data_IF_308455310631
#
_entry.id   IF_308455310631
#
_cell.length_a   1.000
_cell.length_b   1.000
_cell.length_c   1.000
_cell.angle_alpha   90.00
_cell.angle_beta   90.00
_cell.angle_gamma   90.00
#
_symmetry.space_group_name_H-M   'P 1'
#
loop_
_entity.id
_entity.type
_entity.pdbx_description
1 polymer ?
#
# COMPACT_ATOMS: atom_id res chain seq x y z
N UNK A 1 -50.35 29.74 44.43
CA UNK A 1 -49.66 29.26 43.05
C UNK A 1 -48.28 29.68 43.15
N UNK A 2 -47.58 29.31 44.06
CA UNK A 2 -46.29 29.34 44.08
C UNK A 2 -45.73 28.23 43.77
N UNK A 3 -46.50 27.20 43.72
CA UNK A 3 -45.60 25.44 43.66
C UNK A 3 -45.89 25.20 42.16
N UNK A 4 -47.08 25.20 41.57
CA UNK A 4 -47.25 24.88 39.91
C UNK A 4 -46.32 26.00 39.48
N UNK A 5 -45.54 26.78 39.27
CA UNK A 5 -44.68 28.11 39.13
C UNK A 5 -43.51 26.77 38.87
N UNK A 6 -43.01 26.90 40.39
CA UNK A 6 -41.88 25.87 40.56
C UNK A 6 -41.57 24.88 39.65
N UNK A 7 -43.21 23.84 39.75
CA UNK A 7 -42.63 22.51 38.89
C UNK A 7 -42.75 22.74 37.04
N UNK A 8 -43.48 24.17 37.32
CA UNK A 8 -43.64 24.69 35.61
C UNK A 8 -41.75 24.53 35.35
N UNK A 9 -41.11 25.75 36.05
CA UNK A 9 -39.60 26.06 35.81
C UNK A 9 -39.22 24.85 35.82
N UNK A 10 -39.19 23.91 36.56
CA UNK A 10 -38.06 22.63 37.10
C UNK A 10 -38.63 22.07 35.99
N UNK A 11 -39.70 21.63 35.35
CA UNK A 11 -39.92 20.92 33.94
C UNK A 11 -39.19 21.57 32.68
N UNK A 12 -39.45 23.26 32.36
CA UNK A 12 -38.68 23.83 31.09
C UNK A 12 -37.70 23.79 31.79
N UNK A 13 -36.85 23.91 32.88
CA UNK A 13 -35.10 23.51 32.93
C UNK A 13 -34.96 21.86 32.27
N UNK A 14 -35.56 20.93 33.04
CA UNK A 14 -35.09 19.85 32.12
C UNK A 14 -35.19 19.41 30.57
N UNK A 15 -36.33 20.32 30.18
CA UNK A 15 -36.75 20.15 28.95
C UNK A 15 -35.71 20.78 28.16
N UNK A 16 -35.25 22.19 28.86
CA UNK A 16 -34.40 22.91 28.11
C UNK A 16 -33.05 21.96 28.36
N UNK A 17 -32.42 21.91 29.07
CA UNK A 17 -31.45 20.69 29.52
C UNK A 17 -30.90 19.77 28.04
N UNK A 18 -32.55 18.64 28.29
CA UNK A 18 -32.62 17.72 27.08
C UNK A 18 -32.14 17.81 25.91
N UNK A 19 -33.16 19.23 25.76
CA UNK A 19 -32.54 19.60 24.11
C UNK A 19 -31.23 20.13 23.81
N UNK A 20 -30.28 21.00 24.95
CA UNK A 20 -29.25 21.04 24.63
C UNK A 20 -28.42 19.86 24.59
N UNK A 21 -28.27 19.02 25.30
CA UNK A 21 -27.85 17.80 25.30
C UNK A 21 -28.41 17.21 23.60
N UNK A 22 -29.38 16.84 23.15
CA UNK A 22 -29.61 16.64 21.99
C UNK A 22 -29.14 17.41 20.69
N UNK A 23 -29.06 18.93 21.07
CA UNK A 23 -28.33 19.70 20.19
C UNK A 23 -26.84 19.41 19.79
N UNK A 24 -25.88 19.35 21.31
CA UNK A 24 -24.96 18.81 21.42
C UNK A 24 -24.49 17.52 20.68
N UNK A 25 -25.12 16.63 20.63
CA UNK A 25 -25.38 15.39 20.08
C UNK A 25 -25.19 15.32 18.88
N UNK A 26 -25.99 16.16 18.09
CA UNK A 26 -26.28 16.57 16.62
C UNK A 26 -25.35 17.54 16.28
N UNK A 27 -24.50 17.99 16.77
CA UNK A 27 -23.47 19.13 16.44
C UNK A 27 -22.29 17.85 16.56
N UNK A 28 -22.03 17.20 17.42
CA UNK A 28 -21.10 16.36 18.03
C UNK A 28 -21.36 14.94 16.86
N UNK A 29 -22.64 14.62 16.15
CA UNK A 29 -23.04 14.09 14.90
C UNK A 29 -22.00 14.31 14.38
N UNK A 30 -21.86 15.90 13.60
CA UNK A 30 -21.26 16.36 12.81
C UNK A 30 -19.70 16.31 12.68
N UNK A 31 -19.36 16.21 13.86
CA UNK A 31 -17.65 15.89 14.46
C UNK A 31 -17.36 14.46 13.69
N UNK A 32 -17.98 13.74 14.79
CA UNK A 32 -17.99 12.21 14.94
C UNK A 32 -18.83 12.06 13.29
N UNK A 33 -18.33 12.54 12.45
CA UNK A 33 -18.45 11.71 10.92
C UNK A 33 -17.54 11.06 10.54
N UNK A 34 -16.47 10.77 11.28
CA UNK A 34 -15.54 9.74 10.74
C UNK A 34 -15.55 8.45 11.63
N UNK A 35 -16.70 7.54 11.48
CA UNK A 35 -16.56 6.06 11.25
C UNK A 35 -15.42 6.18 10.51
N UNK A 36 -14.30 5.97 10.56
CA UNK A 36 -13.01 5.64 9.33
C UNK A 36 -13.69 5.19 8.46
N UNK A 37 -14.00 6.17 7.71
CA UNK A 37 -14.14 5.89 5.48
C UNK A 37 -12.81 4.98 5.54
N UNK A 38 -12.51 3.76 5.51
CA UNK A 38 -11.65 3.38 4.92
C UNK A 38 -11.52 4.46 3.58
N UNK A 39 -10.31 5.63 3.59
CA UNK A 39 -9.82 5.53 3.02
C UNK A 39 -9.29 4.56 2.34
N UNK A 40 -9.54 3.62 2.10
CA UNK A 40 -9.19 2.81 1.09
C UNK A 40 -9.94 3.41 -0.05
N UNK A 41 -9.22 4.44 -1.08
CA UNK A 41 -9.27 4.47 -2.45
C UNK A 41 -9.29 3.32 -2.75
N UNK A 42 -10.44 2.93 -3.17
CA UNK A 42 -10.70 1.56 -3.98
C UNK A 42 -9.44 1.04 -5.04
N UNK A 43 -8.46 1.17 -4.93
CA UNK A 43 -7.08 1.12 -5.92
C UNK A 43 -7.77 -0.12 -6.79
N UNK A 44 -7.47 0.65 -7.77
CA UNK A 44 -8.56 0.06 -9.14
C UNK A 44 -6.99 -0.97 -9.61
N UNK A 45 -7.65 -2.24 -9.83
CA UNK A 45 -6.37 -3.26 -10.00
C UNK A 45 -7.64 -4.16 -11.25
N UNK A 46 -6.51 -4.00 -12.67
CA UNK A 46 -6.57 -4.57 -13.59
C UNK A 46 -5.61 -5.71 -13.93
N UNK A 47 -5.73 -6.98 -14.10
CA UNK A 47 -5.15 -8.50 -14.06
C UNK A 47 -4.70 -8.47 -16.06
N UNK A 48 -3.17 -8.31 -15.41
CA UNK A 48 -3.02 -8.98 -17.30
C UNK A 48 -1.74 -10.15 -17.20
N UNK A 49 -1.99 -10.45 -18.59
CA UNK A 49 -1.44 -12.02 -18.77
C UNK A 49 0.11 -11.99 -18.78
N UNK A 50 0.46 -10.87 -18.71
CA UNK A 50 2.12 -10.60 -18.89
C UNK A 50 2.59 -8.92 -18.06
N UNK A 51 3.71 -9.16 -17.45
CA UNK A 51 4.35 -7.60 -17.16
C UNK A 51 4.60 -6.58 -17.88
N UNK A 52 3.64 -6.69 -19.31
CA UNK A 52 3.87 -5.50 -19.76
C UNK A 52 2.52 -4.97 -20.14
N UNK A 53 2.71 -3.58 -19.28
CA UNK A 53 1.82 -2.26 -18.89
C UNK A 53 1.23 -0.68 -20.09
N UNK A 54 2.34 -1.44 -21.17
CA UNK A 54 3.42 -0.60 -22.11
C UNK A 54 1.19 0.54 -22.66
N UNK A 55 0.11 0.13 -22.62
CA UNK A 55 -0.69 0.43 -23.14
C UNK A 55 -1.35 1.71 -22.01
N UNK A 56 -1.10 1.05 -20.49
CA UNK A 56 -2.05 1.59 -20.14
C UNK A 56 -1.18 2.72 -18.84
N UNK A 57 0.15 2.27 -18.95
CA UNK A 57 0.86 3.37 -18.07
C UNK A 57 2.45 3.17 -18.40
N UNK A 58 2.33 2.88 -20.04
CA UNK A 58 3.56 3.71 -20.46
C UNK A 58 4.67 2.61 -20.08
N UNK A 59 4.62 1.68 -19.52
CA UNK A 59 6.13 1.23 -19.14
C UNK A 59 5.71 -0.69 -18.75
N UNK A 60 6.75 -1.46 -18.81
CA UNK A 60 7.09 -2.58 -19.00
C UNK A 60 8.02 -3.38 -17.81
N UNK A 61 7.64 -4.40 -17.01
CA UNK A 61 9.03 -5.34 -16.35
C UNK A 61 9.32 -6.33 -17.23
N UNK A 62 10.30 -5.97 -17.49
CA UNK A 62 11.17 -6.65 -18.69
C UNK A 62 11.98 -8.00 -17.89
N UNK A 63 12.25 -8.18 -17.18
CA UNK A 63 12.73 -8.71 -16.33
C UNK A 63 12.56 -9.20 -14.60
N UNK A 64 12.65 -10.39 -14.02
CA UNK A 64 11.58 -10.40 -13.00
C UNK A 64 12.30 -12.04 -12.48
N UNK A 65 12.62 -12.18 -10.95
CA UNK A 65 13.13 -13.44 -10.84
C UNK A 65 11.72 -14.90 -11.26
N UNK A 66 12.35 -15.68 -11.77
CA UNK A 66 11.37 -17.05 -11.79
C UNK A 66 12.21 -17.78 -11.81
N UNK A 67 12.15 -18.50 -9.94
CA UNK A 67 13.33 -19.70 -9.86
C UNK A 67 12.20 -21.03 -9.40
N UNK A 68 12.68 -22.43 -9.33
CA UNK A 68 11.93 -23.27 -8.26
C UNK A 68 11.71 -22.83 -7.29
N UNK A 69 12.43 -21.78 -6.66
CA UNK A 69 11.78 -21.30 -5.44
C UNK A 69 10.65 -20.07 -5.34
N UNK A 70 10.88 -19.23 -6.63
CA UNK A 70 10.08 -17.49 -6.79
C UNK A 70 9.37 -17.50 -8.17
N UNK A 71 8.14 -18.20 -7.48
CA UNK A 71 7.24 -18.50 -8.62
C UNK A 71 6.32 -17.62 -8.80
N UNK A 72 6.53 -16.48 -10.21
CA UNK A 72 5.58 -15.50 -10.57
C UNK A 72 3.80 -16.19 -10.74
N UNK A 73 3.08 -15.62 -10.11
CA UNK A 73 1.72 -15.66 -10.46
C UNK A 73 0.64 -15.10 -11.09
N UNK A 74 0.48 -13.67 -10.55
CA UNK A 74 -0.74 -12.81 -11.29
C UNK A 74 0.49 -11.42 -11.79
N UNK A 75 0.01 -10.69 -12.39
CA UNK A 75 0.29 -9.51 -12.51
C UNK A 75 -0.43 -8.41 -13.04
N UNK A 76 -0.41 -7.37 -11.74
CA UNK A 76 -1.71 -6.73 -12.09
C UNK A 76 -1.42 -5.05 -12.09
N UNK A 77 -2.23 -4.07 -12.73
CA UNK A 77 -1.80 -3.09 -12.81
C UNK A 77 -2.69 -2.14 -11.91
N UNK A 78 -2.21 -1.44 -10.55
CA UNK A 78 -2.51 -0.48 -9.69
C UNK A 78 -3.31 0.60 -10.02
N UNK A 79 -3.88 0.70 -9.64
CA UNK A 79 -3.85 2.63 -10.16
C UNK A 79 -3.56 3.32 -11.74
N UNK A 80 -3.36 2.04 -12.57
CA UNK A 80 -2.70 2.40 -13.84
C UNK A 80 -1.44 3.31 -13.57
N UNK A 81 -0.89 2.68 -12.62
CA UNK A 81 0.85 3.74 -12.44
C UNK A 81 1.47 2.75 -11.17
N UNK A 82 1.32 1.56 -11.49
CA UNK A 82 2.12 0.73 -10.01
C UNK A 82 1.81 -1.20 -10.71
N UNK A 83 2.56 -1.52 -11.12
CA UNK A 83 2.86 -2.81 -11.87
C UNK A 83 3.07 -3.54 -10.58
N UNK A 84 2.29 -4.58 -10.16
CA UNK A 84 2.13 -5.56 -8.99
C UNK A 84 2.60 -6.83 -9.32
N UNK A 85 3.24 -7.87 -9.08
CA UNK A 85 3.85 -8.78 -9.33
C UNK A 85 3.51 -9.98 -8.19
N UNK A 86 2.57 -11.27 -7.97
CA UNK A 86 2.42 -11.83 -6.91
C UNK A 86 3.20 -13.14 -7.16
N UNK A 87 3.97 -13.44 -6.05
CA UNK A 87 5.02 -14.59 -5.72
C UNK A 87 4.65 -15.36 -4.97
N UNK A 88 4.63 -17.45 -5.14
CA UNK A 88 4.38 -17.78 -4.72
C UNK A 88 5.77 -17.89 -4.54
N UNK A 89 6.67 -18.82 -2.94
CA UNK A 89 7.81 -18.64 -2.45
C UNK A 89 7.68 -20.16 -1.58
N UNK A 90 8.84 -20.92 -2.20
CA UNK A 90 8.23 -22.13 -1.73
C UNK A 90 9.52 -22.57 -0.94
N UNK A 91 9.68 -23.13 0.49
CA UNK A 91 8.41 -24.07 1.11
C UNK A 91 6.88 -23.61 1.37
N UNK A 92 7.33 -22.30 1.69
CA UNK A 92 5.66 -21.70 1.74
C UNK A 92 5.94 -19.90 2.37
N UNK A 93 5.87 -19.42 1.61
CA UNK A 93 5.69 -17.54 1.79
C UNK A 93 5.13 -16.83 0.31
N UNK A 94 4.38 -15.88 1.09
CA UNK A 94 3.95 -15.13 -0.50
C UNK A 94 4.57 -13.40 -0.34
N UNK A 95 4.80 -13.40 -1.31
CA UNK A 95 5.79 -11.73 -1.65
C UNK A 95 4.90 -11.06 -2.78
N UNK A 96 4.59 -10.11 -3.13
CA UNK A 96 4.60 -8.90 -3.79
C UNK A 96 5.43 -8.08 -3.92
N UNK A 97 6.00 -8.08 -5.27
CA UNK A 97 6.78 -7.51 -6.35
C UNK A 97 5.58 -6.23 -6.26
N UNK A 98 5.98 -4.46 -5.84
CA UNK A 98 5.36 -3.47 -6.90
C UNK A 98 6.21 -2.89 -7.76
N UNK A 99 6.10 -2.50 -8.81
CA UNK A 99 6.89 -1.42 -9.49
C UNK A 99 6.07 -0.63 -10.53
N UNK A 100 7.16 0.73 -10.03
CA UNK A 100 6.43 2.41 -10.49
C UNK A 100 7.29 3.14 -11.12
N UNK A 101 7.11 4.07 -12.25
CA UNK A 101 8.09 5.24 -12.39
C UNK A 101 8.13 5.91 -11.13
N UNK A 102 9.64 6.80 -10.57
CA UNK A 102 9.96 7.44 -9.23
C UNK A 102 8.70 8.45 -9.02
N UNK A 103 8.11 8.28 -7.74
CA UNK A 103 6.93 8.86 -7.08
C UNK A 103 5.73 7.90 -7.40
N UNK A 104 5.21 7.99 -8.30
CA UNK A 104 4.22 7.13 -8.65
C UNK A 104 4.01 5.72 -7.81
N UNK A 105 4.85 5.42 -7.05
CA UNK A 105 4.52 4.07 -6.62
C UNK A 105 3.27 3.72 -5.12
N UNK A 106 2.50 3.02 -5.81
CA UNK A 106 1.43 2.84 -4.48
C UNK A 106 1.90 2.08 -3.48
N UNK A 107 1.88 2.26 -1.80
CA UNK A 107 2.50 1.50 -0.98
C UNK A 107 0.96 1.40 0.08
N UNK A 108 0.68 0.05 0.35
CA UNK A 108 -0.36 -0.03 0.95
C UNK A 108 -0.42 0.21 2.06
N UNK A 109 -1.56 0.68 2.49
CA UNK A 109 -1.20 1.70 3.77
C UNK A 109 -1.37 0.94 4.97
N UNK A 110 -1.54 -0.43 5.20
CA UNK A 110 -1.23 -1.45 5.80
C UNK A 110 -0.01 -1.58 6.41
N UNK A 111 1.12 -0.96 5.69
CA UNK A 111 2.64 -1.22 5.74
C UNK A 111 3.17 0.48 5.62
N UNK A 112 2.51 1.53 5.50
CA UNK A 112 3.04 2.81 5.81
C UNK A 112 2.41 3.19 8.01
N UNK A 113 1.53 2.24 8.26
CA UNK A 113 1.09 2.16 9.40
C UNK A 113 1.85 1.70 10.51
N UNK A 114 2.81 1.12 9.76
CA UNK A 114 3.76 0.50 10.50
C UNK A 114 4.79 1.37 11.34
N UNK A 115 4.73 1.37 12.47
CA UNK A 115 6.32 1.38 12.98
C UNK A 115 7.45 0.30 12.64
N UNK A 116 8.37 0.23 11.96
CA UNK A 116 9.05 -0.53 12.08
C UNK A 116 10.26 -0.47 13.09
N UNK A 117 10.24 -1.52 13.51
CA UNK A 117 11.24 -1.67 14.87
C UNK A 117 13.00 -2.00 14.15
N UNK A 118 13.05 -2.10 12.89
CA UNK A 118 14.25 -2.26 12.56
C UNK A 118 14.31 -1.96 10.83
N UNK A 119 14.89 -0.61 10.44
CA UNK A 119 15.38 0.07 9.85
C UNK A 119 16.60 -0.04 9.15
N UNK A 120 17.13 -0.58 7.82
CA UNK A 120 18.31 -0.85 7.93
C UNK A 120 18.63 -0.64 6.48
N UNK A 121 19.25 0.24 5.81
CA UNK A 121 20.07 0.63 4.30
C UNK A 121 21.52 -0.35 4.23
N UNK A 122 21.06 -1.27 3.07
CA UNK A 122 22.08 -2.21 2.73
C UNK A 122 22.21 -1.71 1.11
N UNK A 123 23.72 -2.50 0.77
CA UNK A 123 24.71 -1.75 -0.79
C UNK A 123 23.59 -3.57 -1.14
N UNK A 124 23.19 -3.59 -2.23
CA UNK A 124 23.11 -5.33 -3.18
C UNK A 124 23.39 -4.75 -4.61
N UNK A 125 24.47 -4.82 -4.66
CA UNK A 125 24.92 -5.07 -6.09
C UNK A 125 25.00 -3.65 -6.85
N UNK A 126 25.48 -2.63 -5.66
CA UNK A 126 25.32 -1.22 -6.30
C UNK A 126 23.88 -0.57 -5.60
N UNK A 127 22.86 -0.83 -5.79
CA UNK A 127 21.93 -0.43 -5.60
C UNK A 127 21.79 -0.48 -3.86
N UNK A 128 21.61 0.76 -3.61
CA UNK A 128 21.07 0.76 -1.84
C UNK A 128 19.23 0.41 -1.75
N UNK A 129 19.28 -0.06 -0.68
CA UNK A 129 18.30 -1.07 -0.67
C UNK A 129 17.42 -0.76 1.06
N UNK A 130 16.48 0.15 1.00
CA UNK A 130 16.17 0.12 2.49
C UNK A 130 15.18 -0.79 3.06
N UNK A 131 15.91 -1.48 3.86
CA UNK A 131 14.61 -2.80 4.54
C UNK A 131 14.07 -2.37 5.61
N UNK A 132 13.00 -2.50 5.63
CA UNK A 132 11.84 -2.44 6.78
C UNK A 132 11.48 -3.50 7.67
N UNK A 133 11.59 -3.71 8.72
CA UNK A 133 10.99 -5.17 9.10
C UNK A 133 10.41 -4.84 11.04
N UNK A 134 9.76 -5.76 10.92
CA UNK A 134 8.91 -6.00 12.17
C UNK A 134 9.37 -7.43 12.46
N UNK A 135 10.07 -8.33 13.70
CA UNK A 135 9.78 -9.54 14.13
C UNK A 135 8.30 -10.48 14.25
N UNK A 136 8.12 -10.77 13.44
CA UNK A 136 6.97 -11.46 13.06
C UNK A 136 5.92 -11.20 12.35
N UNK A 137 5.96 -9.88 11.99
CA UNK A 137 4.94 -8.73 11.41
C UNK A 137 5.40 -8.73 9.75
N UNK A 138 4.47 -7.83 9.02
CA UNK A 138 4.85 -7.55 7.79
C UNK A 138 6.27 -7.00 7.56
N UNK A 139 7.37 -6.89 6.71
CA UNK A 139 7.86 -6.49 6.35
C UNK A 139 8.38 -6.22 4.91
N UNK A 140 9.25 -5.15 4.41
CA UNK A 140 9.23 -4.44 2.92
C UNK A 140 10.42 -4.23 2.92
N UNK A 141 10.79 -4.08 1.71
CA UNK A 141 12.46 -3.29 1.17
C UNK A 141 12.03 -2.99 -0.15
N UNK A 142 12.61 -1.35 -0.24
CA UNK A 142 12.26 -0.60 -1.16
C UNK A 142 13.91 -0.15 -1.62
N UNK A 143 13.39 0.02 -3.32
CA UNK A 143 15.04 0.64 -3.97
C UNK A 143 14.28 1.39 -5.25
N UNK A 144 15.48 2.63 -5.41
CA UNK A 144 15.16 2.75 -6.76
C UNK A 144 16.03 2.63 -7.92
N UNK A 145 16.02 2.57 -8.65
CA UNK A 145 16.93 2.08 -10.16
C UNK A 145 16.24 2.66 -11.49
N UNK A 146 17.07 3.18 -11.80
CA UNK A 146 16.75 4.17 -13.25
C UNK A 146 15.24 4.51 -13.55
N UNK A 147 14.76 5.21 -12.78
CA UNK A 147 13.55 6.25 -12.50
C UNK A 147 12.47 4.92 -12.43
N UNK A 148 12.75 3.97 -11.69
CA UNK A 148 11.35 3.17 -11.42
C UNK A 148 12.05 3.01 -9.61
N UNK A 149 10.94 3.20 -8.75
CA UNK A 149 10.83 2.55 -7.61
C UNK A 149 10.30 1.46 -7.75
N UNK A 150 10.84 0.39 -6.65
CA UNK A 150 10.66 -1.00 -6.44
C UNK A 150 10.27 -1.15 -4.66
N UNK A 151 9.39 -1.74 -4.48
CA UNK A 151 8.88 -2.49 -3.18
C UNK A 151 8.53 -3.72 -2.99
N UNK A 152 9.14 -4.40 -2.28
CA UNK A 152 8.79 -6.01 -2.33
C UNK A 152 8.18 -6.31 -0.73
N UNK A 153 7.31 -6.69 -0.84
CA UNK A 153 6.44 -6.72 0.35
C UNK A 153 6.27 -8.28 0.64
N UNK A 154 6.50 -8.32 2.18
CA UNK A 154 6.10 -9.97 2.69
C UNK A 154 5.21 -9.84 3.37
N UNK A 155 4.51 -10.40 3.87
CA UNK A 155 2.91 -10.48 4.51
C UNK A 155 3.27 -11.65 5.35
N UNK A 156 3.54 -11.62 6.78
CA UNK A 156 3.53 -12.47 7.96
C UNK A 156 4.90 -13.08 7.34
N UNK A 157 5.96 -12.85 7.43
CA UNK A 157 7.09 -13.46 6.64
C UNK A 157 7.58 -14.52 7.58
N UNK A 158 8.09 -15.84 7.46
CA UNK A 158 8.92 -16.77 8.00
C UNK A 158 9.58 -15.89 8.57
N UNK A 159 10.45 -16.37 9.58
CA UNK A 159 11.86 -15.87 9.88
C UNK A 159 13.28 -15.71 8.65
N UNK A 160 13.45 -14.30 8.13
CA UNK A 160 14.43 -14.05 7.33
C UNK A 160 14.02 -13.84 6.11
N UNK A 161 12.63 -14.37 5.56
CA UNK A 161 12.07 -14.54 4.23
C UNK A 161 12.73 -13.60 3.31
N UNK A 162 12.23 -11.89 3.77
CA UNK A 162 13.28 -11.01 3.34
C UNK A 162 14.50 -11.14 3.25
N UNK A 163 15.29 -11.55 3.64
CA UNK A 163 16.71 -11.07 3.86
C UNK A 163 16.78 -12.41 2.96
N UNK A 164 16.64 -13.64 2.76
CA UNK A 164 16.59 -14.88 1.52
C UNK A 164 16.56 -14.22 0.11
N UNK A 165 15.13 -13.58 0.40
CA UNK A 165 15.15 -13.55 -1.24
C UNK A 165 15.47 -12.11 -2.03
N UNK A 166 15.49 -10.86 -1.07
CA UNK A 166 15.94 -9.67 -1.74
C UNK A 166 16.67 -9.26 -2.59
N UNK A 167 18.07 -10.40 -2.61
CA UNK A 167 18.77 -10.54 -3.78
C UNK A 167 18.04 -10.49 -5.14
N UNK A 168 17.49 -11.74 -5.40
CA UNK A 168 17.30 -11.66 -6.51
C UNK A 168 16.39 -11.12 -7.25
N UNK A 169 15.52 -10.40 -6.42
CA UNK A 169 14.70 -9.55 -6.50
C UNK A 169 15.39 -7.62 -6.99
N UNK A 170 16.26 -7.62 -6.21
CA UNK A 170 17.21 -6.24 -6.91
C UNK A 170 17.75 -6.44 -7.89
N UNK A 171 18.94 -7.76 -8.00
CA UNK A 171 19.28 -8.27 -9.16
C UNK A 171 19.08 -8.49 -10.46
N UNK A 172 17.22 -9.05 -10.28
CA UNK A 172 17.39 -10.04 -11.51
C UNK A 172 15.86 -8.85 -11.63
N UNK A 173 14.97 -8.01 -11.32
CA UNK A 173 14.21 -7.42 -11.43
C UNK A 173 14.30 -6.15 -12.57
N UNK A 174 14.01 -5.56 -13.66
CA UNK A 174 13.64 -4.86 -14.70
C UNK A 174 12.70 -3.56 -15.05
N UNK A 175 12.13 -2.96 -14.75
CA UNK A 175 11.54 -1.55 -15.63
C UNK A 175 12.02 -1.41 -16.93
N UNK A 176 11.56 -0.67 -17.90
CA UNK A 176 11.84 0.03 -19.09
C UNK A 176 10.33 0.85 -19.52
N UNK A 177 10.49 1.79 -20.01
CA UNK A 177 9.95 2.88 -20.00
C UNK A 177 9.81 2.37 -22.18
N UNK A 178 8.66 2.65 -22.54
CA UNK A 178 9.30 1.82 -24.00
C UNK A 178 8.73 3.45 -24.66
N UNK A 179 9.90 4.02 -25.04
CA UNK A 179 9.89 5.42 -25.57
C UNK A 179 9.52 4.85 -26.93
N UNK A 180 8.76 5.04 -27.61
CA UNK A 180 8.18 4.51 -29.05
C UNK A 180 9.47 4.76 -29.69
N UNK A 181 9.88 3.54 -30.40
CA UNK A 181 10.81 3.42 -31.65
C UNK A 181 9.70 3.89 -32.48
N UNK A 182 9.97 5.13 -33.15
CA UNK A 182 9.98 5.45 -34.46
C UNK A 182 10.63 4.56 -34.91
N UNK A 183 10.21 3.93 -35.76
CA UNK A 183 10.49 2.71 -36.93
C UNK A 183 10.86 3.78 -38.05
N UNK A 184 11.99 4.41 -37.87
CA UNK A 184 12.75 4.95 -39.55
C UNK A 184 12.47 3.86 -40.12
N UNK A 185 11.61 3.42 -41.02
CA UNK A 185 11.62 2.99 -42.90
C UNK A 185 12.84 3.51 -43.23
N UNK A 186 13.65 2.62 -43.40
CA UNK A 186 14.94 2.67 -44.18
C UNK A 186 14.39 2.45 -45.83
#
# INVERSE_FOLDING_TARGET
MMEQAFWLILFLAVVGIAALIAAAMMWQKESIQQPGTPTGQRSYQEEYSAPDFTESAGFAVTMYPSTDILIPGRFWLINRKTAEIEYNVIPAGDVRLRVAQTGQLDVPDTYLAYQYENVATVLIDGTEVTLSQNPGRNAMASWTRNEFDYLLLCEEPQMNLLGGVIQDFVTQTTASTVSGQRVTQE
#
